data_IF_999055651550
#
_entry.id   IF_999055651550
#
_cell.length_a   1.000
_cell.length_b   1.000
_cell.length_c   1.000
_cell.angle_alpha   90.00
_cell.angle_beta   90.00
_cell.angle_gamma   90.00
#
_symmetry.space_group_name_H-M   'P 1'
#
loop_
_entity.id
_entity.type
_entity.pdbx_description
1 polymer ?
#
# COMPACT_ATOMS: atom_id res chain seq x y z
N UNK A 1 -27.32 -8.41 -19.38
CA UNK A 1 -27.80 -7.42 -18.73
C UNK A 1 -29.44 -7.20 -19.25
N UNK A 2 -29.52 -6.37 -20.14
CA UNK A 2 -30.85 -6.19 -21.12
C UNK A 2 -31.50 -7.67 -20.98
N UNK A 3 -30.57 -8.86 -21.64
CA UNK A 3 -31.25 -9.98 -21.79
C UNK A 3 -31.65 -10.66 -20.18
N UNK A 4 -31.41 -10.06 -19.10
CA UNK A 4 -31.20 -11.01 -18.09
C UNK A 4 -32.07 -9.48 -16.73
N UNK A 5 -32.10 -8.77 -17.15
CA UNK A 5 -32.14 -7.60 -16.43
C UNK A 5 -31.39 -7.26 -15.43
N UNK A 6 -30.05 -7.34 -15.45
CA UNK A 6 -29.68 -7.34 -14.34
C UNK A 6 -29.04 -5.40 -14.58
N UNK A 7 -29.04 -5.18 -12.97
CA UNK A 7 -28.95 -3.53 -12.94
C UNK A 7 -27.07 -3.45 -12.84
N UNK A 8 -27.16 -2.37 -13.11
CA UNK A 8 -25.47 -2.40 -13.40
C UNK A 8 -24.35 -2.38 -11.75
N UNK A 9 -25.24 -1.76 -10.64
CA UNK A 9 -24.88 -2.22 -9.64
C UNK A 9 -24.57 -3.90 -9.02
N UNK A 10 -25.19 -4.48 -9.43
CA UNK A 10 -24.78 -6.13 -9.63
C UNK A 10 -23.92 -6.56 -10.88
N UNK A 11 -23.36 -5.87 -11.72
CA UNK A 11 -22.15 -5.99 -12.53
C UNK A 11 -20.66 -5.82 -11.86
N UNK A 12 -20.10 -6.82 -11.39
CA UNK A 12 -18.85 -7.07 -10.51
C UNK A 12 -18.12 -7.32 -11.10
N UNK A 13 -16.42 -7.07 -11.12
CA UNK A 13 -15.29 -7.97 -11.67
C UNK A 13 -15.11 -9.21 -10.86
N UNK A 14 -14.60 -10.06 -11.41
CA UNK A 14 -13.86 -11.73 -10.92
C UNK A 14 -13.36 -10.97 -9.49
N UNK A 15 -12.42 -10.21 -9.01
CA UNK A 15 -11.62 -9.21 -8.92
C UNK A 15 -12.17 -9.14 -7.37
N UNK A 16 -14.08 -8.59 -7.29
CA UNK A 16 -14.89 -8.33 -6.08
C UNK A 16 -15.52 -9.18 -5.31
N UNK A 17 -15.25 -10.38 -6.46
CA UNK A 17 -15.95 -11.60 -5.52
C UNK A 17 -14.84 -12.81 -5.17
N UNK A 18 -13.94 -13.05 -5.71
CA UNK A 18 -12.56 -14.01 -5.09
C UNK A 18 -11.56 -13.42 -5.01
N UNK A 19 -11.17 -12.06 -4.99
CA UNK A 19 -9.68 -11.55 -5.09
C UNK A 19 -8.97 -12.39 -6.49
N UNK A 20 -9.15 -11.82 -7.25
CA UNK A 20 -8.49 -12.48 -8.66
C UNK A 20 -8.62 -11.18 -9.68
N UNK A 21 -7.22 -10.76 -9.88
CA UNK A 21 -7.08 -9.80 -10.96
C UNK A 21 -7.52 -10.21 -11.78
N UNK A 22 -8.85 -10.00 -12.16
CA UNK A 22 -9.71 -10.09 -13.52
C UNK A 22 -11.07 -9.03 -13.64
N UNK A 23 -11.31 -8.32 -14.66
CA UNK A 23 -10.32 -7.94 -15.76
C UNK A 23 -9.28 -7.01 -15.08
N UNK A 24 -7.89 -7.49 -15.06
CA UNK A 24 -6.18 -6.92 -15.25
C UNK A 24 -6.51 -5.40 -14.94
N UNK A 25 -6.92 -4.61 -16.15
CA UNK A 25 -6.79 -3.27 -16.41
C UNK A 25 -7.33 -2.80 -15.38
N UNK A 26 -9.06 -2.64 -15.33
CA UNK A 26 -9.80 -2.65 -14.41
C UNK A 26 -9.65 -2.46 -12.58
N UNK A 27 -8.27 -3.53 -12.57
CA UNK A 27 -8.19 -4.33 -11.08
C UNK A 27 -7.30 -3.02 -10.78
N UNK A 28 -5.73 -3.16 -12.02
CA UNK A 28 -4.85 -2.54 -11.38
C UNK A 28 -4.99 -0.89 -11.99
N UNK A 29 -5.71 -0.41 -12.69
CA UNK A 29 -5.90 0.85 -13.25
C UNK A 29 -5.00 1.46 -14.00
N UNK A 30 -4.49 0.43 -14.50
CA UNK A 30 -3.40 0.54 -15.63
C UNK A 30 -3.14 0.97 -17.14
N UNK A 31 -5.12 1.22 -17.36
CA UNK A 31 -5.72 1.46 -18.46
C UNK A 31 -6.32 2.64 -18.17
N UNK A 32 -6.16 3.33 -19.64
CA UNK A 32 -6.97 5.07 -18.89
C UNK A 32 -8.35 5.14 -18.88
N UNK A 33 -8.68 3.58 -19.17
CA UNK A 33 -10.20 3.18 -18.67
C UNK A 33 -10.50 2.69 -17.33
N UNK A 34 -11.28 3.26 -16.35
CA UNK A 34 -10.93 2.71 -15.01
C UNK A 34 -11.96 1.95 -14.77
N UNK A 35 -11.96 1.42 -14.11
CA UNK A 35 -13.78 0.32 -13.59
C UNK A 35 -14.57 0.92 -13.74
N UNK A 36 -14.67 2.53 -12.88
CA UNK A 36 -15.70 3.33 -12.77
C UNK A 36 -15.78 3.86 -13.77
N UNK A 37 -14.64 4.61 -15.11
CA UNK A 37 -15.61 4.65 -16.39
C UNK A 37 -15.82 3.75 -17.43
N UNK A 38 -15.75 2.61 -17.01
CA UNK A 38 -16.20 1.32 -18.03
C UNK A 38 -17.55 1.22 -17.16
N UNK A 39 -18.17 1.46 -15.69
CA UNK A 39 -19.34 1.35 -15.15
C UNK A 39 -20.06 2.98 -15.96
N UNK A 40 -19.34 4.23 -16.15
CA UNK A 40 -20.14 4.93 -16.23
C UNK A 40 -20.37 5.06 -18.09
N UNK A 41 -19.61 4.69 -19.22
CA UNK A 41 -19.91 4.14 -20.27
C UNK A 41 -20.92 3.55 -20.70
N UNK A 42 -21.11 2.60 -20.01
CA UNK A 42 -22.41 1.60 -19.61
C UNK A 42 -23.49 1.75 -18.98
N UNK A 43 -23.40 2.98 -18.20
CA UNK A 43 -24.41 3.37 -17.80
C UNK A 43 -25.19 4.64 -18.46
N UNK A 44 -24.57 4.74 -19.71
CA UNK A 44 -25.10 6.00 -20.36
C UNK A 44 -25.82 5.26 -21.46
N UNK A 45 -25.60 3.58 -22.08
CA UNK A 45 -26.60 3.35 -22.79
C UNK A 45 -28.20 3.28 -21.66
N UNK A 46 -29.08 3.60 -22.85
CA UNK A 46 -30.30 3.54 -22.70
C UNK A 46 -30.93 2.31 -22.90
N UNK A 47 -30.43 1.58 -22.72
CA UNK A 47 -30.69 0.24 -22.96
C UNK A 47 -30.71 -0.56 -21.98
N UNK A 48 -30.29 -0.04 -20.44
CA UNK A 48 -29.89 -0.84 -19.04
C UNK A 48 -31.47 -0.46 -18.50
N UNK A 49 -31.32 -1.24 -17.34
CA UNK A 49 -32.31 -1.11 -15.99
C UNK A 49 -31.94 -0.58 -15.40
N UNK A 50 -33.12 0.64 -15.01
CA UNK A 50 -32.65 1.74 -13.91
C UNK A 50 -32.53 0.99 -13.01
N UNK A 51 -31.06 1.61 -11.98
CA UNK A 51 -30.48 1.46 -10.92
C UNK A 51 -31.52 1.77 -9.92
N UNK A 52 -32.02 1.24 -9.15
CA UNK A 52 -32.83 1.48 -7.87
C UNK A 52 -32.22 1.05 -6.77
N UNK A 53 -31.05 1.58 -5.98
CA UNK A 53 -29.99 1.36 -5.17
C UNK A 53 -28.85 2.19 -4.84
N UNK A 54 -29.02 3.21 -4.45
CA UNK A 54 -28.04 3.96 -3.91
C UNK A 54 -27.42 5.10 -4.31
N UNK A 55 -27.90 6.72 -4.00
CA UNK A 55 -27.08 8.01 -5.02
C UNK A 55 -25.50 7.87 -4.45
N UNK A 56 -24.55 7.68 -4.74
CA UNK A 56 -23.52 8.12 -4.88
C UNK A 56 -23.12 9.38 -5.09
N UNK A 57 -23.62 10.49 -4.67
CA UNK A 57 -22.89 11.69 -4.76
C UNK A 57 -21.73 11.74 -5.37
N UNK A 58 -21.39 12.41 -6.84
CA UNK A 58 -19.79 13.09 -7.14
C UNK A 58 -19.03 14.06 -6.39
N UNK A 59 -18.51 13.31 -5.69
CA UNK A 59 -17.37 13.73 -4.38
C UNK A 59 -16.02 14.23 -5.47
N UNK A 60 -15.69 15.24 -5.43
CA UNK A 60 -14.80 15.95 -5.71
C UNK A 60 -13.58 14.96 -5.00
N UNK A 61 -12.09 15.24 -5.92
CA UNK A 61 -11.15 14.20 -5.17
C UNK A 61 -10.97 14.72 -3.33
N UNK A 62 -11.48 13.68 -3.06
CA UNK A 62 -11.05 13.87 -1.49
C UNK A 62 -9.65 13.89 -0.86
N UNK A 63 -9.05 14.62 -0.19
CA UNK A 63 -7.57 14.87 0.00
C UNK A 63 -7.47 13.57 0.54
N UNK A 64 -6.42 12.64 0.92
CA UNK A 64 -6.15 11.29 1.56
C UNK A 64 -6.73 10.75 2.91
N UNK A 65 -8.07 10.05 2.71
CA UNK A 65 -8.77 9.86 3.95
C UNK A 65 -7.88 9.06 4.94
N UNK A 66 -8.07 9.63 6.02
CA UNK A 66 -7.31 9.49 7.18
C UNK A 66 -7.90 8.09 7.85
N UNK A 67 -7.93 7.18 6.87
CA UNK A 67 -8.60 5.73 7.03
C UNK A 67 -7.52 5.08 7.96
N UNK A 68 -6.82 4.92 8.33
CA UNK A 68 -5.36 3.95 8.93
C UNK A 68 -6.07 4.36 10.41
N UNK A 69 -6.52 2.82 11.37
CA UNK A 69 -6.71 2.37 12.49
C UNK A 69 -5.56 3.31 13.33
N UNK A 70 -5.92 4.14 14.43
CA UNK A 70 -4.96 5.00 14.99
C UNK A 70 -4.21 3.87 16.05
N UNK A 71 -2.97 3.72 15.70
CA UNK A 71 -1.88 3.31 16.31
C UNK A 71 -2.40 3.34 18.42
N UNK A 72 -2.90 2.31 18.68
CA UNK A 72 -2.70 2.10 19.97
C UNK A 72 -1.66 2.89 20.83
N UNK A 73 -0.30 3.12 20.21
CA UNK A 73 1.03 3.62 20.86
C UNK A 73 1.28 5.17 20.64
N UNK A 74 -0.18 5.55 20.08
CA UNK A 74 -0.10 7.19 19.75
C UNK A 74 0.47 7.71 18.67
N UNK A 75 1.66 6.31 18.21
CA UNK A 75 2.14 7.01 16.95
C UNK A 75 1.64 6.28 16.20
N UNK A 76 1.75 6.89 15.03
CA UNK A 76 1.48 7.02 13.38
C UNK A 76 2.94 6.83 12.95
N UNK A 77 2.40 6.13 11.36
CA UNK A 77 4.14 5.97 10.41
C UNK A 77 3.16 6.42 9.13
N UNK A 78 3.51 7.22 8.42
CA UNK A 78 3.05 7.62 7.17
C UNK A 78 4.06 6.86 6.13
N UNK A 79 3.99 6.57 5.30
CA UNK A 79 4.58 5.57 3.84
C UNK A 79 4.07 5.50 2.97
N UNK A 80 4.62 5.57 1.88
CA UNK A 80 4.37 5.43 0.34
C UNK A 80 5.29 4.58 -0.46
N UNK A 81 5.45 4.37 -1.74
CA UNK A 81 5.76 3.29 -2.49
C UNK A 81 5.81 3.81 -3.84
N UNK A 82 7.10 3.36 -4.32
CA UNK A 82 7.26 4.19 -5.70
C UNK A 82 7.47 2.67 -6.47
N UNK A 83 6.26 3.24 -7.38
CA UNK A 83 5.97 1.83 -8.69
C UNK A 83 5.35 2.25 -9.21
N UNK A 84 5.88 1.63 -11.00
CA UNK A 84 5.21 2.18 -12.43
C UNK A 84 6.10 3.20 -12.35
N UNK A 85 6.72 4.01 -11.90
CA UNK A 85 7.60 5.55 -12.27
C UNK A 85 6.85 6.19 -11.78
N UNK A 86 6.11 6.00 -10.42
CA UNK A 86 5.45 6.88 -9.91
C UNK A 86 5.14 7.00 -8.45
N UNK A 87 5.56 8.06 -7.72
CA UNK A 87 5.29 7.73 -5.75
C UNK A 87 3.51 7.82 -6.32
N UNK A 88 3.01 6.59 -4.99
CA UNK A 88 1.39 6.44 -4.65
C UNK A 88 1.21 7.51 -3.57
N UNK A 89 0.11 7.84 -3.45
CA UNK A 89 -0.09 8.46 -2.27
C UNK A 89 0.17 7.70 -1.06
N UNK A 90 0.21 8.79 -0.07
CA UNK A 90 0.57 8.53 1.23
C UNK A 90 -0.81 7.74 2.10
N UNK A 91 0.31 6.68 2.85
CA UNK A 91 -0.65 5.75 3.73
C UNK A 91 -0.42 6.10 4.96
N UNK A 92 -1.07 6.13 5.90
CA UNK A 92 -1.18 6.70 7.47
C UNK A 92 -1.55 5.21 7.42
N UNK A 93 -0.66 4.86 9.11
CA UNK A 93 -1.14 3.42 9.55
C UNK A 93 -1.56 2.36 8.47
N UNK A 94 -2.19 1.06 8.92
CA UNK A 94 -2.28 0.17 7.69
C UNK A 94 -4.06 -0.31 8.38
N UNK A 95 -4.66 -0.40 7.20
CA UNK A 95 -5.67 -1.65 7.61
C UNK A 95 -5.40 -3.05 6.92
N UNK A 96 -6.78 -3.47 7.08
CA UNK A 96 -6.74 -5.21 5.93
C UNK A 96 -8.00 -5.17 4.90
N UNK A 97 -8.79 -3.76 5.15
CA UNK A 97 -9.87 -4.49 4.41
C UNK A 97 -10.02 -3.20 3.53
N UNK A 98 -9.32 -2.07 2.98
CA UNK A 98 -8.85 -1.83 2.41
C UNK A 98 -7.60 -1.38 1.56
N UNK A 99 -7.85 -1.13 -0.02
CA UNK A 99 -6.51 -0.58 -0.91
C UNK A 99 -6.00 0.42 0.27
N UNK A 100 -6.19 1.59 0.72
CA UNK A 100 -5.63 2.59 1.60
C UNK A 100 -5.12 2.03 2.97
N UNK A 101 -4.83 0.80 3.26
CA UNK A 101 -3.92 0.32 4.38
C UNK A 101 -3.03 -0.25 3.82
N UNK A 102 -2.06 -0.10 3.01
CA UNK A 102 -1.23 -0.89 2.06
C UNK A 102 -0.49 0.38 1.48
N UNK A 103 0.82 0.57 1.11
CA UNK A 103 1.60 0.92 0.16
C UNK A 103 2.53 0.09 -0.81
N UNK A 104 1.85 0.09 -1.77
CA UNK A 104 1.87 -0.62 -3.26
C UNK A 104 0.92 -1.42 -3.97
N UNK A 105 1.09 -2.10 -4.69
CA UNK A 105 0.36 -2.10 -6.36
C UNK A 105 0.49 -3.59 -6.24
N UNK A 106 -0.48 -4.78 -5.78
CA UNK A 106 -0.53 -5.75 -6.11
C UNK A 106 0.17 -6.42 -7.29
N UNK A 107 0.61 -7.23 -7.58
CA UNK A 107 1.97 -7.93 -8.83
C UNK A 107 2.39 -6.85 -9.37
N UNK A 108 3.11 -5.73 -9.01
CA UNK A 108 3.86 -4.78 -9.18
C UNK A 108 5.10 -4.25 -8.10
N UNK A 109 6.19 -4.54 -8.39
CA UNK A 109 7.39 -4.52 -7.63
C UNK A 109 7.51 -3.08 -7.21
N UNK A 110 7.71 -3.11 -5.89
CA UNK A 110 8.27 -1.55 -5.46
C UNK A 110 9.89 -1.41 -6.10
N UNK A 111 9.99 -0.24 -5.89
CA UNK A 111 11.61 0.26 -6.13
C UNK A 111 11.93 1.59 -5.48
N UNK A 112 10.75 1.94 -4.41
CA UNK A 112 11.38 2.85 -3.97
C UNK A 112 9.95 3.26 -2.45
N UNK A 113 10.72 3.51 -1.68
CA UNK A 113 10.13 3.57 -0.35
C UNK A 113 10.45 4.88 0.51
N UNK A 114 9.24 5.65 0.93
CA UNK A 114 9.31 6.63 1.79
C UNK A 114 8.73 6.39 3.19
N UNK A 115 9.11 6.83 4.20
CA UNK A 115 8.08 6.32 5.64
C UNK A 115 8.97 7.13 6.76
N UNK A 116 8.20 7.86 8.02
CA UNK A 116 8.34 8.68 8.81
C UNK A 116 7.42 8.55 10.04
N UNK A 117 7.40 8.70 10.98
CA UNK A 117 6.59 8.80 12.34
C UNK A 117 5.71 10.42 11.90
N UNK A 118 4.40 10.49 12.85
CA UNK A 118 3.52 11.39 13.20
C UNK A 118 2.83 11.05 14.46
N UNK A 119 2.72 11.86 15.20
CA UNK A 119 2.20 12.15 16.24
C UNK A 119 2.52 13.25 17.39
N UNK A 120 1.60 13.53 18.20
CA UNK A 120 1.97 14.90 19.30
C UNK A 120 3.54 14.22 19.28
N UNK A 121 4.54 15.93 19.66
CA UNK A 121 5.92 15.54 19.48
C UNK A 121 6.77 15.12 20.23
N UNK A 122 6.11 14.71 21.52
CA UNK A 122 6.22 13.99 22.30
C UNK A 122 6.07 12.52 22.80
N UNK A 123 5.38 12.33 21.23
CA UNK A 123 5.29 10.57 21.39
C UNK A 123 6.03 10.28 20.12
N UNK A 124 5.99 10.90 19.36
CA UNK A 124 7.22 10.57 17.87
C UNK A 124 8.87 10.11 18.74
N UNK A 125 8.78 9.10 18.12
CA UNK A 125 10.19 8.69 17.71
C UNK A 125 10.99 8.83 15.78
N UNK A 126 12.33 8.12 15.94
CA UNK A 126 12.68 8.55 14.45
C UNK A 126 12.22 7.18 13.95
N UNK A 127 12.08 7.40 12.68
CA UNK A 127 11.60 6.07 12.28
C UNK A 127 12.75 5.91 11.22
N UNK A 128 13.55 4.70 11.03
CA UNK A 128 15.03 4.30 10.38
C UNK A 128 14.69 3.03 9.28
N UNK A 129 14.48 2.93 8.35
CA UNK A 129 14.64 2.23 7.66
C UNK A 129 15.75 1.66 6.40
N UNK A 130 15.65 0.29 5.79
CA UNK A 130 16.49 0.52 4.59
C UNK A 130 15.55 -0.61 3.55
N UNK A 131 16.12 -0.78 2.24
CA UNK A 131 16.11 -1.69 1.47
C UNK A 131 17.08 -2.73 0.84
N UNK A 132 16.59 -4.10 0.71
CA UNK A 132 17.68 -4.79 0.01
C UNK A 132 17.12 -4.90 -1.32
N UNK A 133 17.96 -4.26 -2.64
CA UNK A 133 18.04 -4.73 -3.92
C UNK A 133 17.78 -6.29 -4.10
N UNK A 134 17.04 -6.53 -5.09
CA UNK A 134 17.16 -8.11 -5.83
C UNK A 134 18.13 -8.69 -6.60
N UNK A 135 18.79 -9.27 -6.67
CA UNK A 135 20.12 -9.46 -6.91
C UNK A 135 21.20 -8.80 -6.28
N UNK A 136 21.22 -7.82 -5.46
CA UNK A 136 21.97 -6.55 -4.93
C UNK A 136 22.44 -6.55 -3.49
N UNK A 137 22.21 -5.71 -2.95
CA UNK A 137 22.58 -5.39 -1.37
C UNK A 137 21.63 -4.22 -0.67
N UNK A 138 21.81 -4.48 0.38
CA UNK A 138 21.41 -3.96 1.52
C UNK A 138 21.65 -1.94 1.26
N UNK A 139 20.75 -1.18 0.96
CA UNK A 139 21.02 0.45 0.70
C UNK A 139 21.47 0.75 2.32
N UNK A 140 22.13 2.01 2.33
CA UNK A 140 22.46 2.80 3.62
C UNK A 140 20.78 2.95 4.37
N UNK A 141 21.01 3.31 5.85
CA UNK A 141 19.87 3.48 6.58
C UNK A 141 19.44 5.26 6.31
N UNK A 142 17.76 4.87 5.89
CA UNK A 142 17.24 6.54 5.79
C UNK A 142 16.42 6.81 7.22
N UNK A 143 16.55 7.98 7.39
CA UNK A 143 15.56 8.36 8.64
C UNK A 143 14.63 9.10 8.06
N UNK A 144 13.46 9.05 8.88
CA UNK A 144 12.14 10.08 8.43
C UNK A 144 12.01 10.84 7.15
N UNK A 145 11.94 9.93 5.94
CA UNK A 145 12.10 10.86 5.19
C UNK A 145 10.41 11.43 4.85
N UNK A 146 10.38 12.12 4.73
CA UNK A 146 8.51 12.94 4.58
C UNK A 146 8.67 13.50 3.43
N UNK A 147 10.07 13.18 2.14
CA UNK A 147 9.83 13.33 0.66
C UNK A 147 9.62 15.50 0.33
N UNK A 148 10.97 15.96 1.71
CA UNK A 148 11.02 17.16 1.56
C UNK A 148 12.40 17.38 0.97
N UNK A 149 13.47 16.36 0.96
CA UNK A 149 14.57 16.33 0.32
C UNK A 149 14.40 15.09 -1.08
N UNK A 150 15.23 15.80 -1.93
CA UNK A 150 15.26 14.97 -3.50
C UNK A 150 15.45 13.57 -3.12
N UNK A 151 16.75 13.24 -2.31
CA UNK A 151 17.00 12.14 -2.04
C UNK A 151 16.44 10.93 -0.72
N UNK A 152 15.67 11.85 -0.08
CA UNK A 152 14.80 11.24 1.09
C UNK A 152 14.00 9.89 1.18
N UNK A 153 14.71 9.01 0.19
CA UNK A 153 13.91 7.29 0.19
C UNK A 153 14.70 6.25 0.30
N UNK A 154 14.32 5.14 0.84
CA UNK A 154 15.00 4.29 0.42
C UNK A 154 14.54 3.81 -1.07
N UNK A 155 16.15 3.08 -1.98
CA UNK A 155 15.43 2.45 -2.65
C UNK A 155 16.56 2.85 -4.12
N UNK A 156 16.77 2.28 -5.54
CA UNK A 156 16.85 2.28 -6.65
C UNK A 156 15.69 2.67 -7.47
N UNK A 157 15.60 3.89 -8.25
CA UNK A 157 14.37 3.81 -9.07
C UNK A 157 14.19 2.72 -10.55
N UNK A 158 13.75 1.86 -10.58
CA UNK A 158 13.72 0.95 -11.25
C UNK A 158 14.80 -0.83 -11.07
N UNK A 159 15.21 -0.62 -9.62
CA UNK A 159 15.73 -1.31 -9.08
C UNK A 159 14.52 -1.99 -8.16
N UNK A 160 14.06 -3.77 -8.31
CA UNK A 160 12.93 -4.34 -7.25
C UNK A 160 13.88 -4.40 -6.17
N UNK A 161 13.14 -3.97 -5.41
CA UNK A 161 13.04 -4.03 -3.83
C UNK A 161 12.69 -5.54 -3.56
N UNK A 162 13.61 -6.41 -2.35
CA UNK A 162 13.27 -7.59 -2.22
C UNK A 162 13.37 -7.88 -0.82
N UNK A 163 13.76 -7.31 0.30
CA UNK A 163 14.08 -6.85 1.64
C UNK A 163 13.45 -5.49 2.24
N UNK A 164 13.04 -5.47 3.45
CA UNK A 164 12.86 -4.30 4.21
C UNK A 164 13.43 -4.48 5.56
N UNK A 165 13.88 -3.92 6.22
CA UNK A 165 14.18 -3.52 7.48
C UNK A 165 13.91 -2.25 7.76
N UNK A 166 13.35 -2.18 9.10
CA UNK A 166 12.63 -1.30 9.94
C UNK A 166 13.22 -1.17 11.52
N UNK A 167 13.43 0.22 12.10
CA UNK A 167 13.64 0.61 13.23
C UNK A 167 13.16 1.86 13.57
N UNK A 168 12.66 1.70 15.23
CA UNK A 168 12.47 2.72 15.34
C UNK A 168 13.27 3.39 17.03
N UNK A 169 14.18 4.38 16.58
CA UNK A 169 14.95 4.88 17.43
C UNK A 169 14.80 6.31 18.40
N UNK A 170 15.24 6.72 19.33
CA UNK A 170 14.75 8.13 20.39
C UNK A 170 13.62 7.17 21.02
N UNK A 171 13.00 6.48 21.28
CA UNK A 171 11.46 6.11 21.18
C UNK A 171 11.87 4.87 22.21
N UNK A 172 12.17 5.06 23.78
CA UNK A 172 11.88 3.91 24.66
C UNK A 172 10.72 3.19 25.00
N UNK A 173 10.76 2.13 25.36
CA UNK A 173 9.10 1.44 25.17
C UNK A 173 8.07 1.19 24.18
N UNK A 174 8.63 1.06 22.42
CA UNK A 174 8.28 0.89 21.42
C UNK A 174 9.04 0.68 20.33
N UNK A 175 8.85 -0.11 19.36
CA UNK A 175 9.54 -0.70 18.11
C UNK A 175 8.33 -0.38 17.15
N UNK A 176 9.06 -0.33 15.82
CA UNK A 176 8.65 -0.32 14.38
C UNK A 176 8.71 -2.00 14.04
N UNK A 177 7.75 -2.41 13.21
CA UNK A 177 7.72 -3.76 12.56
C UNK A 177 7.32 -3.07 11.29
N UNK A 178 7.52 -3.99 10.16
CA UNK A 178 6.87 -4.19 8.43
C UNK A 178 6.48 -5.53 8.88
N UNK A 179 5.64 -5.59 7.41
CA UNK A 179 5.46 -6.74 6.44
C UNK A 179 5.10 -6.43 5.23
N UNK A 180 5.04 -7.22 4.22
CA UNK A 180 5.05 -7.45 2.66
C UNK A 180 4.42 -8.36 2.56
N UNK A 181 3.62 -8.03 1.42
CA UNK A 181 3.46 -8.90 0.40
C UNK A 181 4.33 -9.23 -0.64
N UNK A 182 4.26 -10.41 -1.60
CA UNK A 182 5.07 -10.29 -2.82
C UNK A 182 4.56 -10.85 -4.08
N UNK A 183 5.02 -10.31 -5.21
CA UNK A 183 4.94 -10.38 -6.45
C UNK A 183 4.41 -11.72 -6.81
N UNK A 184 4.85 -12.91 -6.51
CA UNK A 184 4.91 -14.10 -7.34
C UNK A 184 3.10 -14.70 -6.04
N UNK A 185 3.23 -13.94 -5.13
CA UNK A 185 1.84 -14.93 -3.91
C UNK A 185 0.76 -14.02 -3.68
N UNK A 186 -0.22 -14.03 -3.39
CA UNK A 186 -0.95 -13.51 -2.02
C UNK A 186 -0.82 -13.94 -0.98
N UNK A 187 -1.08 -12.98 0.13
CA UNK A 187 -1.17 -13.13 1.43
C UNK A 187 0.13 -12.20 1.95
N UNK A 188 -0.03 -11.87 3.46
CA UNK A 188 1.13 -11.12 3.81
C UNK A 188 2.48 -12.43 4.72
N UNK A 189 3.57 -11.88 4.70
CA UNK A 189 4.66 -12.19 5.70
C UNK A 189 4.38 -12.06 6.62
N UNK A 190 5.11 -12.48 7.50
CA UNK A 190 4.65 -11.95 9.14
C UNK A 190 5.45 -10.90 9.69
N UNK A 191 4.87 -10.59 10.45
CA UNK A 191 5.87 -9.25 10.75
C UNK A 191 7.45 -9.27 11.20
N UNK A 192 8.01 -8.73 10.78
CA UNK A 192 9.57 -8.12 11.19
C UNK A 192 10.03 -6.88 11.93
N UNK A 193 10.62 -6.69 13.00
CA UNK A 193 10.63 -6.24 13.92
C UNK A 193 12.58 -5.61 13.83
N UNK A 194 13.12 -4.57 14.31
CA UNK A 194 14.22 -4.58 14.60
C UNK A 194 14.70 -4.96 15.87
N UNK A 195 14.22 -6.01 16.62
CA UNK A 195 14.29 -7.30 17.49
C UNK A 195 14.24 -8.96 16.69
N UNK A 196 13.79 -9.21 15.70
CA UNK A 196 13.47 -10.11 14.89
C UNK A 196 14.87 -10.66 14.24
N UNK A 197 15.25 -12.31 14.03
CA UNK A 197 16.57 -12.59 14.03
C UNK A 197 16.41 -13.65 12.87
N UNK A 198 17.79 -14.11 12.53
CA UNK A 198 17.54 -15.04 11.23
C UNK A 198 16.41 -14.89 10.06
N UNK A 199 15.96 -15.29 9.38
CA UNK A 199 15.23 -15.26 8.49
C UNK A 199 13.65 -14.36 8.31
N UNK A 200 13.46 -14.51 9.69
CA UNK A 200 12.81 -13.07 10.21
C UNK A 200 13.35 -11.44 10.52
N UNK A 201 14.93 -11.25 10.08
CA UNK A 201 15.49 -10.05 10.37
C UNK A 201 15.21 -8.93 9.20
N UNK A 202 14.63 -9.06 8.29
CA UNK A 202 14.08 -8.39 7.54
C UNK A 202 12.30 -9.10 6.97
N UNK A 203 11.01 -8.01 6.38
CA UNK A 203 10.39 -8.75 5.87
C UNK A 203 10.61 -8.68 3.96
N UNK A 204 10.29 -9.96 3.99
CA UNK A 204 11.00 -10.23 2.38
C UNK A 204 11.26 -11.74 2.07
N UNK A 205 11.65 -11.75 0.73
CA UNK A 205 12.37 -13.15 0.32
C UNK A 205 13.11 -12.96 -0.68
N UNK A 206 14.28 -12.91 -0.49
CA UNK A 206 15.62 -12.66 -1.54
C UNK A 206 15.19 -13.31 -2.79
N UNK A 207 15.44 -12.17 -3.88
CA UNK A 207 14.55 -13.14 -5.46
C UNK A 207 13.55 -12.24 -6.06
N UNK A 208 12.55 -12.05 -4.62
CA UNK A 208 11.38 -12.14 -4.77
C UNK A 208 10.52 -10.93 -4.93
N UNK A 209 10.02 -9.91 -5.68
CA UNK A 209 10.00 -8.64 -5.55
C UNK A 209 8.72 -8.23 -4.43
N UNK A 210 8.82 -6.95 -3.69
CA UNK A 210 7.85 -6.78 -2.73
C UNK A 210 7.04 -5.83 -3.49
N UNK A 211 5.35 -6.22 -3.69
CA UNK A 211 4.36 -5.72 -4.44
C UNK A 211 3.76 -4.56 -3.37
N UNK A 212 3.31 -4.88 -1.75
CA UNK A 212 2.56 -4.05 -1.22
C UNK A 212 3.60 -3.61 0.60
N UNK A 213 3.62 -3.07 1.11
CA UNK A 213 4.44 -2.62 2.32
C UNK A 213 3.29 -2.18 3.48
N UNK A 214 3.35 -2.42 4.58
CA UNK A 214 3.03 -2.14 5.65
C UNK A 214 3.52 -2.41 7.13
N UNK A 215 3.80 -0.69 7.55
CA UNK A 215 4.25 -0.60 8.59
C UNK A 215 3.70 -0.29 9.97
N UNK A 216 4.30 -0.81 11.62
CA UNK A 216 3.34 0.06 12.72
C UNK A 216 4.73 0.72 13.54
N UNK A 217 4.14 1.18 13.96
CA UNK A 217 4.85 1.39 15.36
C UNK A 217 3.79 -0.03 16.74
N UNK A 218 4.83 -0.21 17.69
CA UNK A 218 3.82 -1.60 18.45
C UNK A 218 4.52 -0.73 20.00
N UNK A 219 3.87 -0.68 21.09
CA UNK A 219 4.40 -0.35 22.26
C UNK A 219 4.64 -2.12 23.01
N UNK A 220 6.12 -2.02 23.73
CA UNK A 220 6.66 -3.12 23.78
C UNK A 220 5.96 -3.25 25.36
#
# INVERSE_FOLDING_TARGET
MKKYNVPLSRVVRHYDVVGKYCPNPFVLNDDPVTWSSFKSMVAGDKDLPPDTGSSSTSGKPSAPSTGGSVSASGINVRYQAYVNGQWLPWVTNYNNVSSDGYAGIPCRAVTGLKAYTVGSQSAVGNLQYRVHLRGGRWLPWVTDASGKAPNDYAGIYGHVIDGIQVKLVNKPGYHAEVRVQLTDRTGWLSWSSQYSTGADAYAGIYGIGIDRVQIRVVKN
#
